data_IF_006292667159
#
_entry.id   IF_006292667159
#
_cell.length_a   1.000
_cell.length_b   1.000
_cell.length_c   1.000
_cell.angle_alpha   90.00
_cell.angle_beta   90.00
_cell.angle_gamma   90.00
#
_symmetry.space_group_name_H-M   'P 1'
#
loop_
_entity.id
_entity.type
_entity.pdbx_description
1 polymer ?
#
# COMPACT_ATOMS: atom_id res chain seq x y z
N UNK A 1 -6.03 -11.96 22.19
CA UNK A 1 -5.34 -11.19 21.81
C UNK A 1 -4.81 -11.05 23.28
N UNK A 2 -3.61 -11.15 23.63
CA UNK A 2 -2.78 -11.24 24.84
C UNK A 2 -2.43 -9.92 25.74
N UNK A 3 -2.51 -9.73 26.88
CA UNK A 3 -1.90 -8.16 27.68
C UNK A 3 -3.15 -7.27 27.71
N UNK A 4 -4.94 -7.58 27.37
CA UNK A 4 -5.56 -6.73 27.88
C UNK A 4 -6.27 -6.72 28.93
N UNK A 5 -7.21 -5.93 29.82
CA UNK A 5 -7.27 -5.63 30.85
C UNK A 5 -8.84 -5.56 30.58
N UNK A 6 -9.33 -5.02 29.93
CA UNK A 6 -10.85 -4.40 29.60
C UNK A 6 -11.37 -4.22 28.26
N UNK A 7 -12.35 -5.03 27.65
CA UNK A 7 -12.96 -4.87 27.03
C UNK A 7 -12.98 -3.41 26.13
N UNK A 8 -12.37 -2.81 25.30
CA UNK A 8 -12.72 -1.23 24.41
C UNK A 8 -13.83 -1.27 23.96
N UNK A 9 -14.24 -2.69 23.44
CA UNK A 9 -15.75 -2.41 22.40
C UNK A 9 -17.04 -2.18 23.22
N UNK A 10 -18.09 -1.40 22.42
CA UNK A 10 -19.81 -1.70 22.73
C UNK A 10 -19.92 -2.88 22.52
N UNK A 11 -20.02 -4.03 21.76
CA UNK A 11 -20.51 -4.68 21.82
C UNK A 11 -19.91 -5.91 22.14
N UNK A 12 -21.16 -6.51 22.93
CA UNK A 12 -20.34 -8.32 23.75
C UNK A 12 -19.59 -8.96 22.23
N UNK A 13 -18.27 -9.24 22.78
CA UNK A 13 -17.76 -10.58 21.81
C UNK A 13 -17.27 -11.28 23.06
N UNK A 14 -16.45 -12.23 22.65
CA UNK A 14 -15.70 -13.40 23.58
C UNK A 14 -14.25 -13.01 22.91
N UNK A 15 -13.99 -12.84 23.98
CA UNK A 15 -12.22 -12.17 23.66
C UNK A 15 -11.70 -12.95 24.94
N UNK A 16 -10.28 -13.45 24.35
CA UNK A 16 -9.57 -14.16 26.12
C UNK A 16 -8.25 -13.63 25.75
N UNK A 17 -7.59 -12.85 27.46
CA UNK A 17 -6.41 -12.58 27.42
C UNK A 17 -5.05 -13.16 27.42
N UNK A 18 -5.72 -14.56 27.64
CA UNK A 18 -4.97 -15.20 27.50
C UNK A 18 -4.70 -16.22 26.52
N UNK A 19 -3.61 -17.28 26.23
CA UNK A 19 -3.34 -18.27 25.20
C UNK A 19 -4.43 -19.41 25.23
N UNK A 20 -5.42 -19.54 24.17
CA UNK A 20 -6.20 -20.57 23.93
C UNK A 20 -5.62 -21.29 22.81
N UNK A 21 -5.96 -22.71 23.40
CA UNK A 21 -5.99 -23.91 22.41
C UNK A 21 -6.89 -23.64 21.31
N UNK A 22 -6.82 -23.61 19.87
CA UNK A 22 -7.89 -23.65 19.16
C UNK A 22 -8.46 -25.41 19.27
N UNK A 23 -9.54 -25.20 19.05
CA UNK A 23 -10.46 -26.43 18.94
C UNK A 23 -11.10 -26.85 17.60
N UNK A 24 -11.34 -26.43 16.83
CA UNK A 24 -12.36 -25.89 15.48
C UNK A 24 -11.95 -25.92 14.19
N UNK A 25 -12.43 -27.01 13.48
CA UNK A 25 -11.81 -27.18 12.33
C UNK A 25 -11.36 -26.22 11.28
N UNK A 26 -11.90 -25.12 11.49
CA UNK A 26 -11.62 -23.84 10.44
C UNK A 26 -12.18 -22.54 11.77
N UNK A 27 -11.18 -21.22 10.82
CA UNK A 27 -11.53 -20.08 11.68
C UNK A 27 -11.19 -19.22 10.63
N UNK A 28 -12.16 -17.91 10.87
CA UNK A 28 -11.61 -16.82 9.74
C UNK A 28 -10.66 -15.49 10.58
N UNK A 29 -9.52 -15.50 9.85
CA UNK A 29 -8.83 -14.17 10.64
C UNK A 29 -9.33 -13.00 9.34
N UNK A 30 -9.47 -11.56 10.50
CA UNK A 30 -9.52 -10.52 9.27
C UNK A 30 -8.71 -9.40 9.59
N UNK A 31 -8.48 -8.29 9.33
CA UNK A 31 -7.66 -7.37 9.71
C UNK A 31 -8.31 -6.40 8.54
N UNK A 32 -8.19 -4.81 9.65
CA UNK A 32 -8.65 -3.83 8.78
C UNK A 32 -8.08 -2.70 9.24
N UNK A 33 -7.05 -2.14 8.12
CA UNK A 33 -5.80 -0.79 7.59
C UNK A 33 -6.59 0.14 7.76
N UNK A 34 -6.10 1.04 7.63
CA UNK A 34 -5.99 2.31 7.75
C UNK A 34 -6.43 2.65 5.74
N UNK A 35 -7.20 3.78 5.37
CA UNK A 35 -7.32 3.63 4.21
C UNK A 35 -8.29 2.95 3.46
N UNK A 36 -9.36 1.76 4.36
CA UNK A 36 -10.11 1.17 4.03
C UNK A 36 -9.79 -0.22 3.37
N UNK A 37 -8.61 -0.45 3.49
CA UNK A 37 -7.68 -2.02 3.14
C UNK A 37 -8.40 -2.60 4.49
N UNK A 38 -9.21 -4.01 3.85
CA UNK A 38 -9.64 -4.68 4.87
C UNK A 38 -9.66 -6.29 3.75
N UNK A 39 -8.81 -7.32 5.04
CA UNK A 39 -8.63 -8.48 4.53
C UNK A 39 -8.73 -9.18 5.16
N UNK A 40 -9.14 -10.45 4.48
CA UNK A 40 -9.43 -11.98 5.52
C UNK A 40 -8.90 -13.00 5.17
N UNK A 41 -8.75 -14.11 6.03
CA UNK A 41 -8.40 -14.95 5.91
C UNK A 41 -9.17 -16.21 6.08
N UNK A 42 -9.57 -17.49 5.70
CA UNK A 42 -10.31 -18.75 6.34
C UNK A 42 -9.02 -19.64 5.93
N UNK A 43 -8.89 -20.28 7.23
CA UNK A 43 -7.88 -21.15 7.77
C UNK A 43 -8.97 -22.29 7.90
N UNK A 44 -8.22 -23.89 7.71
CA UNK A 44 -9.14 -24.85 8.01
C UNK A 44 -7.84 -25.86 7.83
N UNK A 45 -8.11 -27.19 9.34
CA UNK A 45 -7.45 -28.26 9.06
C UNK A 45 -8.09 -28.74 7.49
N UNK A 46 -8.60 -28.96 6.73
CA UNK A 46 -8.90 -29.52 5.37
C UNK A 46 -8.69 -28.80 4.48
N UNK A 47 -7.74 -29.81 3.51
CA UNK A 47 -7.08 -29.06 2.20
C UNK A 47 -8.67 -29.03 1.11
N UNK A 48 -9.04 -27.87 1.50
CA UNK A 48 -9.46 -27.07 0.20
C UNK A 48 -8.83 -27.69 -0.92
N UNK A 49 -9.46 -28.30 -1.74
CA UNK A 49 -9.64 -28.39 -3.33
C UNK A 49 -10.59 -27.79 -4.24
N UNK A 50 -10.02 -26.54 -4.28
CA UNK A 50 -10.40 -24.98 -5.06
C UNK A 50 -10.32 -25.36 -6.62
N UNK A 51 -11.28 -25.23 -6.94
CA UNK A 51 -11.29 -25.06 -8.39
C UNK A 51 -10.54 -23.62 -8.70
N UNK A 52 -9.34 -23.95 -9.04
CA UNK A 52 -8.22 -23.12 -9.89
C UNK A 52 -8.59 -22.74 -11.50
N UNK A 53 -9.52 -21.93 -11.35
CA UNK A 53 -9.72 -21.39 -13.29
C UNK A 53 -8.23 -21.55 -13.63
N UNK A 54 -8.00 -22.15 -14.64
CA UNK A 54 -6.67 -21.68 -15.53
C UNK A 54 -6.99 -20.59 -16.33
N UNK A 55 -6.40 -19.41 -15.57
CA UNK A 55 -6.89 -18.15 -16.17
C UNK A 55 -4.84 -18.35 -17.03
N UNK A 56 -5.20 -18.10 -18.23
CA UNK A 56 -4.22 -17.07 -19.26
C UNK A 56 -3.67 -16.30 -19.05
N UNK A 57 -2.50 -16.08 -18.42
CA UNK A 57 -1.83 -14.68 -17.79
C UNK A 57 -1.08 -14.05 -18.96
N UNK A 58 -1.35 -13.49 -19.46
CA UNK A 58 -0.85 -12.43 -20.24
C UNK A 58 0.18 -10.93 -20.08
N UNK A 59 1.53 -11.18 -20.05
CA UNK A 59 2.33 -9.76 -19.69
C UNK A 59 1.48 -8.86 -20.81
N UNK A 60 0.95 -7.79 -21.23
CA UNK A 60 0.93 -6.89 -22.40
C UNK A 60 1.95 -5.72 -22.42
N UNK A 61 2.40 -5.17 -21.33
CA UNK A 61 3.61 -3.93 -21.35
C UNK A 61 4.43 -4.16 -19.90
N UNK A 62 5.78 -3.84 -20.37
CA UNK A 62 6.66 -3.65 -19.11
C UNK A 62 6.83 -2.40 -19.23
N UNK A 63 7.30 -1.48 -18.47
CA UNK A 63 7.92 -0.39 -18.43
C UNK A 63 9.21 -0.62 -17.24
N UNK A 64 10.58 -0.14 -17.84
CA UNK A 64 11.91 -0.60 -16.78
C UNK A 64 12.60 1.11 -16.78
N UNK A 65 12.63 1.21 -15.32
CA UNK A 65 13.74 2.37 -15.14
C UNK A 65 15.25 1.57 -14.46
N UNK A 66 15.76 2.70 -14.56
CA UNK A 66 17.21 2.66 -13.82
C UNK A 66 17.23 3.85 -12.97
N UNK A 67 16.88 4.02 -11.84
CA UNK A 67 16.82 4.76 -10.44
C UNK A 67 18.41 4.95 -9.90
N UNK A 68 18.75 6.44 -10.25
CA UNK A 68 20.15 6.88 -9.57
C UNK A 68 20.58 6.49 -7.97
N UNK A 69 21.86 5.91 -8.01
CA UNK A 69 21.87 5.24 -6.72
C UNK A 69 22.20 6.40 -5.10
N UNK A 70 22.52 7.81 -5.51
CA UNK A 70 22.30 8.70 -4.53
C UNK A 70 20.58 9.04 -4.57
N UNK A 71 20.33 9.57 -3.26
CA UNK A 71 18.88 10.14 -2.92
C UNK A 71 19.41 11.74 -3.47
N UNK A 72 20.05 12.53 -3.36
CA UNK A 72 19.71 13.65 -4.72
C UNK A 72 19.94 13.77 -6.24
N UNK A 73 20.74 12.52 -6.59
CA UNK A 73 20.22 12.30 -8.16
C UNK A 73 19.33 11.69 -8.29
N UNK A 74 18.36 10.59 -7.31
CA UNK A 74 16.77 10.93 -7.33
C UNK A 74 16.19 11.65 -7.29
N UNK A 75 16.30 12.60 -6.63
CA UNK A 75 15.56 14.00 -6.62
C UNK A 75 15.44 14.37 -7.29
N UNK A 76 16.32 14.88 -8.22
CA UNK A 76 16.09 15.46 -9.40
C UNK A 76 16.12 14.82 -10.65
N UNK A 77 16.28 13.01 -10.89
CA UNK A 77 15.99 12.37 -11.91
C UNK A 77 14.08 12.62 -11.76
N UNK A 78 13.49 12.31 -10.50
CA UNK A 78 12.24 12.09 -10.71
C UNK A 78 11.45 13.42 -10.72
N UNK A 79 12.23 14.72 -10.40
CA UNK A 79 12.01 15.33 -10.86
C UNK A 79 11.40 16.06 -12.39
N UNK A 80 12.31 15.61 -13.07
CA UNK A 80 12.17 15.79 -14.47
C UNK A 80 11.72 14.97 -15.35
N UNK A 81 11.48 13.50 -14.57
CA UNK A 81 10.43 12.40 -14.99
C UNK A 81 8.86 13.36 -15.06
N UNK A 82 8.54 13.61 -13.70
CA UNK A 82 7.40 14.00 -13.94
C UNK A 82 6.97 15.37 -14.38
N UNK A 83 8.12 16.03 -14.75
CA UNK A 83 7.91 17.53 -15.47
C UNK A 83 7.50 17.04 -16.81
N UNK A 84 8.25 15.93 -17.29
CA UNK A 84 8.17 15.25 -18.65
C UNK A 84 6.78 15.29 -19.24
N UNK A 85 5.95 14.72 -18.24
CA UNK A 85 4.15 14.05 -17.99
C UNK A 85 3.80 15.48 -18.07
N UNK A 86 3.84 16.78 -18.05
CA UNK A 86 3.16 17.95 -18.11
C UNK A 86 2.26 18.44 -17.06
N UNK A 87 2.03 17.41 -16.26
CA UNK A 87 1.77 17.47 -15.09
C UNK A 87 1.43 18.74 -13.97
N UNK A 88 0.16 18.74 -13.17
CA UNK A 88 0.23 20.14 -12.40
C UNK A 88 -0.04 19.68 -11.07
N UNK A 89 0.19 18.37 -10.67
CA UNK A 89 -0.49 17.99 -9.30
C UNK A 89 0.68 18.47 -8.83
N UNK A 90 0.22 19.14 -7.53
CA UNK A 90 1.21 19.88 -6.36
C UNK A 90 1.11 18.98 -5.43
N UNK A 91 0.36 18.19 -4.60
CA UNK A 91 0.74 16.71 -3.91
C UNK A 91 2.16 16.37 -4.33
N UNK A 92 2.59 15.82 -5.36
CA UNK A 92 3.25 15.08 -5.98
C UNK A 92 5.08 15.44 -5.28
N UNK A 93 5.06 16.68 -5.10
CA UNK A 93 6.40 17.40 -4.70
C UNK A 93 6.20 16.53 -2.94
N UNK A 94 5.24 16.93 -2.16
CA UNK A 94 5.10 16.20 -0.56
C UNK A 94 4.86 14.36 -0.54
N UNK A 95 4.81 13.99 -1.32
CA UNK A 95 4.92 12.60 -1.59
C UNK A 95 6.19 12.20 -1.14
N UNK A 96 6.66 10.58 -0.65
CA UNK A 96 7.52 9.84 -0.56
C UNK A 96 7.98 9.42 -1.73
N UNK A 97 9.36 9.36 -1.45
CA UNK A 97 10.24 8.78 -2.71
C UNK A 97 9.64 7.45 -3.03
N UNK A 98 8.85 6.57 -2.67
CA UNK A 98 8.66 6.17 -3.19
C UNK A 98 7.21 5.61 -3.69
N UNK A 99 6.74 6.77 -3.19
CA UNK A 99 4.87 7.23 -3.88
C UNK A 99 5.41 7.63 -4.86
N UNK A 100 6.54 8.68 -4.97
CA UNK A 100 7.00 9.55 -6.23
C UNK A 100 7.10 8.67 -7.53
N UNK A 101 8.23 7.55 -7.01
CA UNK A 101 9.07 6.61 -7.92
C UNK A 101 7.14 5.46 -8.88
N UNK A 102 6.94 5.30 -7.79
CA UNK A 102 5.56 4.59 -8.21
C UNK A 102 4.56 5.78 -9.06
N UNK A 103 4.68 6.73 -8.90
CA UNK A 103 3.47 8.17 -9.62
C UNK A 103 4.10 7.90 -10.92
N UNK A 104 5.36 8.40 -11.13
CA UNK A 104 6.01 8.24 -12.50
C UNK A 104 5.64 7.06 -13.25
N UNK A 105 6.09 5.56 -12.30
CA UNK A 105 6.38 4.56 -13.47
C UNK A 105 4.83 4.15 -13.72
N UNK A 106 3.76 4.44 -13.16
CA UNK A 106 2.52 4.11 -13.71
C UNK A 106 2.05 5.04 -14.31
N UNK A 107 2.51 6.14 -14.63
CA UNK A 107 2.16 7.28 -15.66
C UNK A 107 2.91 6.81 -16.72
N UNK A 108 4.08 6.49 -16.79
CA UNK A 108 5.07 5.81 -18.09
C UNK A 108 4.53 4.95 -18.65
N UNK A 109 4.21 3.59 -17.84
CA UNK A 109 3.59 2.64 -18.23
C UNK A 109 2.29 2.77 -18.91
N UNK A 110 1.49 4.11 -18.74
CA UNK A 110 -0.27 4.18 -18.87
C UNK A 110 0.07 5.09 -20.22
N UNK A 111 0.92 5.71 -20.40
CA UNK A 111 1.10 6.18 -21.60
C UNK A 111 1.72 5.77 -23.10
N UNK A 112 1.93 3.99 -22.73
CA UNK A 112 2.05 3.06 -23.55
C UNK A 112 0.64 1.92 -23.46
N UNK A 113 0.65 1.93 -22.67
CA UNK A 113 -1.04 0.73 -22.72
C UNK A 113 -2.44 1.51 -21.82
N UNK A 114 -3.44 1.87 -22.24
CA UNK A 114 -4.57 2.42 -22.15
C UNK A 114 -5.66 1.24 -21.34
N UNK A 115 -5.83 1.66 -19.93
CA UNK A 115 -6.74 1.12 -19.50
C UNK A 115 -7.99 1.32 -19.41
N UNK A 116 -8.61 2.02 -20.48
CA UNK A 116 -9.59 2.59 -20.99
C UNK A 116 -10.89 1.30 -21.03
N UNK A 117 -10.45 0.42 -21.80
CA UNK A 117 -10.83 -0.93 -21.96
C UNK A 117 -11.19 -1.54 -21.23
N UNK A 118 -10.95 -1.50 -19.66
CA UNK A 118 -11.36 -2.34 -18.28
C UNK A 118 -12.73 -1.24 -17.79
N UNK A 119 -13.30 -2.25 -17.15
CA UNK A 119 -14.14 -1.18 -15.72
C UNK A 119 -13.18 -1.07 -14.96
N UNK A 120 -12.89 0.41 -14.33
CA UNK A 120 -12.42 0.72 -12.92
C UNK A 120 -11.66 -0.38 -11.83
N UNK A 121 -13.49 -1.52 -11.63
CA UNK A 121 -13.06 -2.44 -10.70
C UNK A 121 -12.79 -3.79 -11.04
N UNK A 122 -12.27 -3.85 -12.28
CA UNK A 122 -11.80 -5.07 -13.04
C UNK A 122 -10.22 -4.27 -12.90
N UNK A 123 -9.61 -3.82 -12.67
CA UNK A 123 -8.45 -3.30 -12.41
C UNK A 123 -8.26 -3.11 -11.24
N UNK A 124 -6.69 -3.94 -10.54
CA UNK A 124 -6.08 -3.89 -9.76
C UNK A 124 -4.80 -3.54 -9.51
N UNK A 125 -4.04 -3.07 -8.38
CA UNK A 125 -2.57 -2.85 -8.44
C UNK A 125 -2.25 -3.88 -7.10
N UNK A 126 -0.66 -3.72 -7.74
CA UNK A 126 0.11 -4.89 -6.79
C UNK A 126 1.47 -4.22 -7.04
N UNK A 127 1.51 -3.82 -5.38
CA UNK A 127 3.20 -3.06 -5.58
C UNK A 127 4.05 -4.10 -4.86
N UNK A 128 4.92 -4.12 -4.98
CA UNK A 128 5.83 -5.21 -4.54
C UNK A 128 7.57 -4.11 -4.09
N UNK A 129 7.90 -4.02 -3.17
CA UNK A 129 9.60 -3.70 -2.83
C UNK A 129 10.13 -4.37 -1.70
N UNK A 130 11.42 -3.71 -1.33
CA UNK A 130 12.08 -4.57 -0.58
C UNK A 130 12.00 -3.92 0.60
N UNK A 131 11.92 -2.83 1.26
CA UNK A 131 11.55 -1.65 2.07
C UNK A 131 10.83 -1.02 2.70
N UNK A 132 9.44 -1.99 2.12
CA UNK A 132 8.13 -0.31 2.48
C UNK A 132 8.26 0.86 2.90
N UNK A 133 7.70 1.55 3.41
CA UNK A 133 7.51 3.06 3.89
C UNK A 133 8.84 3.05 4.56
N UNK A 134 10.13 2.56 4.50
CA UNK A 134 11.00 2.75 5.59
C UNK A 134 11.64 4.27 5.35
N UNK A 135 11.83 4.68 4.11
CA UNK A 135 12.14 6.16 3.71
C UNK A 135 11.02 7.19 4.82
N UNK A 136 10.04 7.53 4.93
CA UNK A 136 9.01 8.23 5.28
C UNK A 136 9.02 7.41 7.04
N UNK A 137 9.29 6.50 7.49
CA UNK A 137 9.43 5.86 8.67
C UNK A 137 10.78 6.54 9.29
N UNK A 138 12.03 6.86 8.65
CA UNK A 138 13.26 7.49 9.02
C UNK A 138 13.03 8.73 9.38
N UNK A 139 12.37 9.32 8.03
CA UNK A 139 11.88 10.45 8.06
C UNK A 139 11.00 11.13 9.10
N UNK A 140 9.67 10.71 9.80
CA UNK A 140 9.44 10.71 10.88
C UNK A 140 9.96 11.11 12.08
N UNK A 141 10.80 9.80 12.11
CA UNK A 141 11.24 9.37 13.54
C UNK A 141 12.35 10.40 13.73
N UNK A 142 13.01 11.18 13.07
CA UNK A 142 13.70 12.26 12.75
C UNK A 142 13.16 13.49 13.23
N UNK A 143 11.83 13.77 12.64
CA UNK A 143 11.33 14.70 13.31
C UNK A 143 10.59 14.22 14.54
N UNK A 144 10.04 13.54 15.04
CA UNK A 144 9.98 13.07 16.60
C UNK A 144 11.36 13.29 17.60
N UNK A 145 12.25 13.06 16.58
CA UNK A 145 13.78 12.95 17.85
C UNK A 145 14.11 14.57 18.15
N UNK A 146 13.84 15.09 17.09
CA UNK A 146 14.19 16.77 17.29
C UNK A 146 13.06 17.54 17.65
N UNK A 147 11.91 17.31 18.00
CA UNK A 147 10.43 17.86 18.47
C UNK A 147 9.91 17.70 19.41
N UNK A 148 10.45 16.22 19.75
CA UNK A 148 9.38 15.13 21.00
C UNK A 148 8.29 14.80 20.48
N UNK A 149 7.39 14.40 20.93
CA UNK A 149 5.42 14.15 20.68
C UNK A 149 5.30 15.36 20.28
N UNK A 150 5.54 16.26 20.42
CA UNK A 150 4.88 17.59 20.23
C UNK A 150 4.86 17.71 18.68
N UNK A 151 5.54 17.54 18.28
CA UNK A 151 6.74 17.68 16.88
C UNK A 151 5.90 16.77 15.53
N UNK A 152 5.10 15.77 16.30
CA UNK A 152 4.92 14.46 14.84
C UNK A 152 4.24 15.48 13.92
N UNK A 153 4.40 14.86 12.52
CA UNK A 153 3.75 15.85 11.85
C UNK A 153 3.08 14.79 10.63
N UNK A 154 2.08 15.24 10.91
CA UNK A 154 0.57 14.53 10.12
C UNK A 154 0.86 13.88 8.69
N UNK A 155 1.36 14.85 8.20
CA UNK A 155 1.76 15.13 6.35
C UNK A 155 3.02 13.70 6.38
N UNK A 156 3.91 13.66 7.18
CA UNK A 156 4.66 12.59 7.14
C UNK A 156 4.18 11.23 7.43
N UNK A 157 3.52 11.49 8.40
CA UNK A 157 2.86 10.05 9.25
C UNK A 157 2.42 9.01 7.92
N UNK A 158 1.20 10.48 7.08
CA UNK A 158 0.19 9.22 6.17
C UNK A 158 1.72 8.47 5.25
N UNK A 159 2.54 9.16 5.08
CA UNK A 159 3.83 8.22 4.38
C UNK A 159 4.40 6.99 4.76
N UNK A 160 4.14 7.20 6.22
CA UNK A 160 4.63 5.88 7.04
C UNK A 160 3.70 4.08 6.76
N UNK A 161 2.75 4.92 5.82
CA UNK A 161 1.32 4.01 5.60
C UNK A 161 1.80 3.13 4.60
N UNK A 162 2.02 1.75 4.65
CA UNK A 162 2.56 0.94 2.67
C UNK A 162 1.49 1.12 1.81
N UNK A 163 0.21 0.95 2.40
CA UNK A 163 -0.79 1.30 1.16
C UNK A 163 -1.07 2.48 0.79
N UNK A 164 -0.59 3.17 1.15
CA UNK A 164 -0.98 5.00 0.92
C UNK A 164 -0.49 5.07 -0.69
N UNK A 165 1.03 4.21 -1.55
CA UNK A 165 1.06 4.71 -2.31
C UNK A 165 0.07 3.75 -3.45
N UNK A 166 -0.42 2.71 -3.29
CA UNK A 166 -1.54 2.14 -3.87
C UNK A 166 -3.02 3.15 -3.66
N UNK A 167 -2.87 3.89 -2.57
CA UNK A 167 -4.05 4.67 -2.54
C UNK A 167 -4.10 6.24 -3.49
N UNK A 168 -3.29 6.39 -3.48
CA UNK A 168 -2.57 7.45 -4.51
C UNK A 168 -2.66 7.05 -5.81
N UNK A 169 -2.13 5.93 -6.23
CA UNK A 169 -2.25 5.94 -7.39
C UNK A 169 -3.87 5.27 -7.94
N UNK A 170 -3.92 4.54 -7.19
CA UNK A 170 -5.61 4.17 -7.16
C UNK A 170 -6.79 5.99 -7.35
N UNK A 171 -6.73 6.78 -6.72
CA UNK A 171 -7.04 7.78 -6.44
C UNK A 171 -7.03 8.60 -7.79
N UNK A 172 -6.14 8.53 -8.51
CA UNK A 172 -5.27 9.32 -9.64
C UNK A 172 -5.87 8.60 -10.84
N UNK A 173 -5.63 7.73 -10.90
CA UNK A 173 -6.36 6.82 -12.31
C UNK A 173 -7.57 6.35 -12.12
N UNK A 174 -8.24 6.59 -11.53
CA UNK A 174 -9.35 5.81 -11.09
C UNK A 174 -10.02 4.21 -10.48
N UNK A 175 -9.14 3.63 -10.22
CA UNK A 175 -8.58 2.11 -10.07
C UNK A 175 -9.82 2.09 -9.06
N UNK A 176 -10.65 0.51 -9.20
CA UNK A 176 -11.55 0.57 -7.82
C UNK A 176 -11.24 -1.26 -7.55
N UNK A 177 -10.73 -1.58 -8.52
CA UNK A 177 -10.22 -3.37 -7.95
C UNK A 177 -9.62 -2.83 -6.80
N UNK A 178 -8.95 -4.48 -6.62
CA UNK A 178 -8.04 -5.02 -5.26
C UNK A 178 -6.37 -4.58 -5.81
N UNK A 179 -5.93 -3.81 -3.96
CA UNK A 179 -4.79 -2.97 -4.25
C UNK A 179 -4.44 -3.03 -3.28
#
# INVERSE_FOLDING_TARGET
TLGFEELGTSCTISVSSNEQTFTKEAFIKTASGFGGCNAAIAVSSECYKGIHPNYDIHVKEVCHYSLPVSCEAFHDFIRAEYKKLGETNMKFYKMSDLCKAAYVSMANLLEQYSLNQYSPEDISIVLANRSSSLDADIEHQKVINKHSEEGASPAIFVYTLPNVVNGELCIRHKIKGNN
#
